data_IF_328063836546
#
_entry.id   IF_328063836546
#
_cell.length_a   1.000
_cell.length_b   1.000
_cell.length_c   1.000
_cell.angle_alpha   90.00
_cell.angle_beta   90.00
_cell.angle_gamma   90.00
#
_symmetry.space_group_name_H-M   'P 1'
#
loop_
_entity.id
_entity.type
_entity.pdbx_description
1 polymer ?
#
# COMPACT_ATOMS: atom_id res chain seq x y z
N UNK A 1 12.05 -3.99 14.17
CA UNK A 1 10.51 -4.63 13.22
C UNK A 1 9.88 -3.98 12.56
N UNK A 2 9.48 -4.52 11.54
CA UNK A 2 8.28 -3.65 10.65
C UNK A 2 6.93 -3.52 11.33
N UNK A 3 6.00 -2.55 11.11
CA UNK A 3 4.98 -2.29 11.71
C UNK A 3 4.07 -2.92 10.87
N UNK A 4 2.76 -3.58 10.78
CA UNK A 4 1.82 -3.75 10.01
C UNK A 4 0.20 -3.27 10.59
N UNK A 5 -0.59 -2.15 9.74
CA UNK A 5 -1.55 -1.84 10.08
C UNK A 5 -2.34 -1.94 8.80
N UNK A 6 -3.55 -2.42 9.20
CA UNK A 6 -4.40 -2.73 8.43
C UNK A 6 -5.39 -1.26 8.26
N UNK A 7 -6.08 -0.47 7.59
CA UNK A 7 -6.78 0.69 7.58
C UNK A 7 -8.48 -0.48 7.04
N UNK A 8 -8.79 -0.51 7.75
CA UNK A 8 -10.64 -0.83 7.54
C UNK A 8 -11.68 -0.27 7.04
N UNK A 9 -12.54 -0.61 7.05
CA UNK A 9 -13.92 0.35 6.33
C UNK A 9 -13.76 1.46 5.64
N UNK A 10 -13.09 1.08 4.53
CA UNK A 10 -12.64 1.75 3.71
C UNK A 10 -13.78 2.11 1.96
N UNK A 11 -14.10 3.65 2.31
CA UNK A 11 -15.32 3.06 1.09
C UNK A 11 -14.85 2.67 0.07
N UNK A 12 -13.39 3.79 -0.46
CA UNK A 12 -13.09 3.37 -2.12
C UNK A 12 -11.78 2.62 -1.80
N UNK A 13 -10.81 1.83 -2.34
CA UNK A 13 -10.05 1.42 -1.70
C UNK A 13 -8.87 2.42 -2.35
N UNK A 14 -8.50 2.43 -3.53
CA UNK A 14 -7.48 3.54 -4.64
C UNK A 14 -7.54 4.70 -3.61
N UNK A 15 -8.90 5.50 -4.31
CA UNK A 15 -9.01 6.93 -3.65
C UNK A 15 -8.38 7.02 -2.27
N UNK A 16 -8.75 5.72 -1.19
CA UNK A 16 -8.18 6.28 0.64
C UNK A 16 -6.33 5.90 0.13
N UNK A 17 -5.78 4.90 -0.92
CA UNK A 17 -4.27 4.84 -0.91
C UNK A 17 -3.88 6.06 -1.70
N UNK A 18 -4.49 6.79 -2.37
CA UNK A 18 -3.71 8.10 -2.47
C UNK A 18 -3.84 9.11 -1.54
N UNK A 19 -4.66 9.31 -0.91
CA UNK A 19 -4.90 10.05 0.58
C UNK A 19 -3.88 9.98 1.38
N UNK A 20 -3.35 8.68 1.71
CA UNK A 20 -2.19 7.65 2.54
C UNK A 20 -1.01 7.99 1.86
N UNK A 21 -0.75 7.88 0.71
CA UNK A 21 0.38 8.15 0.13
C UNK A 21 0.59 9.87 0.14
N UNK A 22 -0.68 10.83 0.14
CA UNK A 22 -0.38 12.05 -0.07
C UNK A 22 0.17 12.54 1.62
N UNK A 23 -0.61 11.97 2.13
CA UNK A 23 -0.34 12.01 3.87
C UNK A 23 1.43 11.71 3.77
N UNK A 24 1.62 10.44 3.64
CA UNK A 24 2.98 10.04 3.70
C UNK A 24 4.53 11.32 3.29
N UNK A 25 3.84 11.61 2.21
CA UNK A 25 4.87 12.58 1.17
C UNK A 25 4.72 13.58 1.72
N UNK A 26 3.59 14.61 2.30
CA UNK A 26 3.47 15.51 3.35
C UNK A 26 4.64 15.52 4.79
N UNK A 27 4.41 14.02 5.33
CA UNK A 27 5.44 13.37 6.51
C UNK A 27 7.40 13.31 5.77
N UNK A 28 7.31 14.03 4.48
CA UNK A 28 8.60 13.49 4.02
C UNK A 28 9.10 12.27 3.98
N UNK A 29 8.21 11.18 3.89
CA UNK A 29 8.15 9.47 3.78
C UNK A 29 8.67 9.49 1.78
N UNK A 30 9.16 8.24 1.96
CA UNK A 30 8.91 7.73 0.82
C UNK A 30 8.30 6.88 1.21
N UNK A 31 7.85 5.93 -0.44
CA UNK A 31 6.48 4.97 0.10
C UNK A 31 6.61 4.16 -1.26
N UNK A 32 6.31 2.88 -1.22
CA UNK A 32 6.27 1.69 -2.69
C UNK A 32 4.65 1.52 -2.45
N UNK A 33 3.83 1.24 -3.55
CA UNK A 33 2.75 1.26 -3.62
C UNK A 33 2.87 -0.19 -4.36
N UNK A 34 1.79 -1.26 -3.44
CA UNK A 34 2.35 -2.73 -4.62
C UNK A 34 1.03 -3.29 -4.75
N UNK A 35 1.07 -4.49 -5.79
CA UNK A 35 -0.17 -5.09 -6.33
C UNK A 35 0.32 -5.93 -7.49
N UNK A 36 -0.09 -6.82 -7.57
CA UNK A 36 0.28 -8.09 -8.08
C UNK A 36 -0.96 -7.90 -9.64
N UNK A 37 -1.91 -7.39 -8.87
CA UNK A 37 -3.13 -7.03 -9.62
C UNK A 37 -2.52 -5.69 -10.81
N UNK A 38 -2.27 -5.92 -11.64
CA UNK A 38 -1.79 -4.54 -13.24
C UNK A 38 -2.94 -3.71 -12.98
N UNK A 39 -4.33 -4.06 -13.31
CA UNK A 39 -5.27 -3.47 -13.56
C UNK A 39 -5.17 -2.70 -12.41
N UNK A 40 -5.31 -3.19 -11.45
CA UNK A 40 -5.22 -2.03 -9.93
C UNK A 40 -4.43 -1.06 -9.80
N UNK A 41 -3.19 -1.28 -9.93
CA UNK A 41 -1.72 -0.53 -10.02
C UNK A 41 -2.16 0.23 -10.67
N UNK A 42 -2.91 -0.08 -12.23
CA UNK A 42 -2.88 1.08 -13.31
C UNK A 42 -4.41 2.27 -12.46
N UNK A 43 -4.82 1.93 -11.69
CA UNK A 43 -6.14 2.51 -11.83
C UNK A 43 -5.57 3.71 -10.42
N UNK A 44 -4.45 3.08 -9.65
CA UNK A 44 -4.03 3.77 -8.67
C UNK A 44 -3.04 4.75 -9.22
N UNK A 45 -2.54 4.21 -10.31
CA UNK A 45 -1.32 5.35 -11.02
C UNK A 45 -2.46 6.57 -11.54
N UNK A 46 -3.65 5.94 -12.37
CA UNK A 46 -4.43 7.18 -12.99
C UNK A 46 -4.92 7.88 -11.79
N UNK A 47 -5.67 7.41 -10.58
CA UNK A 47 -6.22 8.13 -9.91
C UNK A 47 -5.25 9.28 -9.19
N UNK A 48 -3.78 8.73 -8.72
CA UNK A 48 -2.97 9.50 -8.00
C UNK A 48 -2.89 10.96 -9.26
N UNK A 49 -2.29 11.06 -10.29
CA UNK A 49 -2.56 12.19 -11.50
C UNK A 49 -3.50 12.84 -11.09
N UNK A 50 -4.67 12.43 -10.72
CA UNK A 50 -6.18 13.26 -10.83
C UNK A 50 -6.77 13.68 -9.45
N UNK A 51 -6.05 12.81 -8.37
CA UNK A 51 -6.59 12.96 -7.05
C UNK A 51 -6.54 14.63 -6.66
N UNK A 52 -5.54 15.38 -6.46
CA UNK A 52 -6.32 16.88 -6.06
C UNK A 52 -5.37 17.50 -7.80
N UNK A 53 -6.37 18.68 -7.83
CA UNK A 53 -5.63 19.87 -8.71
C UNK A 53 -4.48 20.59 -8.32
N UNK A 54 -4.21 20.72 -7.13
CA UNK A 54 -3.27 21.63 -6.55
C UNK A 54 -2.03 20.87 -5.85
N UNK A 55 -2.78 19.53 -6.01
CA UNK A 55 -0.98 18.51 -5.46
C UNK A 55 -0.63 17.76 -6.43
N UNK A 56 0.61 17.80 -6.71
CA UNK A 56 1.47 16.89 -7.77
C UNK A 56 1.99 15.93 -6.61
N UNK A 57 2.03 14.79 -6.64
CA UNK A 57 2.49 13.43 -6.08
C UNK A 57 3.31 13.08 -7.54
N UNK A 58 4.85 13.15 -7.63
CA UNK A 58 5.81 12.31 -8.42
C UNK A 58 5.93 10.89 -8.10
N UNK A 59 5.37 10.05 -9.25
CA UNK A 59 5.60 8.66 -9.09
C UNK A 59 5.78 8.49 -10.05
N UNK A 60 6.65 6.93 -10.78
CA UNK A 60 6.86 5.81 -11.35
C UNK A 60 7.05 4.52 -11.12
N UNK A 61 6.81 3.84 -11.98
CA UNK A 61 6.88 2.61 -12.05
C UNK A 61 8.01 1.70 -11.34
N UNK A 62 8.51 0.76 -10.76
CA UNK A 62 10.03 0.50 -10.43
C UNK A 62 10.65 0.12 -11.26
N UNK A 63 10.12 -0.13 -12.51
CA UNK A 63 11.14 -0.21 -13.91
C UNK A 63 11.22 0.87 -14.38
N UNK A 64 11.53 1.98 -14.36
CA UNK A 64 11.91 3.24 -14.80
C UNK A 64 12.98 4.07 -14.23
N UNK A 65 13.83 4.39 -15.81
CA UNK A 65 14.85 5.12 -15.51
C UNK A 65 14.89 5.93 -14.32
N UNK A 66 13.43 6.83 -13.66
CA UNK A 66 13.76 7.49 -12.82
C UNK A 66 13.21 7.19 -11.01
N UNK A 67 13.47 5.78 -11.01
CA UNK A 67 12.96 5.29 -9.92
C UNK A 67 13.79 5.67 -8.67
N UNK A 68 15.17 5.91 -9.12
CA UNK A 68 15.86 5.87 -7.32
C UNK A 68 15.74 7.38 -7.51
N UNK A 69 15.39 8.25 -8.25
CA UNK A 69 15.21 9.41 -7.57
C UNK A 69 13.60 9.98 -7.29
N UNK A 70 12.59 8.97 -7.26
CA UNK A 70 10.84 9.39 -7.41
C UNK A 70 10.89 8.68 -6.10
N UNK A 71 10.11 9.43 -4.91
CA UNK A 71 9.94 9.33 -3.79
C UNK A 71 8.34 8.43 -3.68
N UNK A 72 8.19 8.02 -4.78
CA UNK A 72 6.68 7.28 -4.84
C UNK A 72 7.07 6.34 -5.84
N UNK A 73 6.91 4.90 -5.60
CA UNK A 73 7.20 3.99 -6.46
C UNK A 73 6.60 3.05 -6.78
N UNK A 74 5.74 2.90 -7.69
CA UNK A 74 4.55 1.88 -7.85
C UNK A 74 4.92 0.68 -8.69
N UNK A 75 4.87 -0.91 -7.77
CA UNK A 75 5.62 -2.51 -8.20
C UNK A 75 4.48 -3.39 -8.51
N UNK A 76 4.87 -3.70 -9.55
CA UNK A 76 3.75 -5.07 -9.74
C UNK A 76 4.30 -6.73 -9.10
N UNK A 77 5.11 -6.34 -8.56
CA UNK A 77 5.83 -7.48 -7.63
C UNK A 77 6.86 -7.07 -6.74
N UNK A 78 6.60 -8.12 -5.75
CA UNK A 78 8.07 -7.90 -4.60
C UNK A 78 9.75 -7.76 -4.90
N UNK A 79 10.35 -8.73 -5.85
CA UNK A 79 11.25 -8.54 -6.16
C UNK A 79 11.49 -7.44 -7.00
N UNK A 80 10.72 -6.38 -7.61
CA UNK A 80 11.16 -5.05 -8.20
C UNK A 80 11.26 -3.88 -7.68
N UNK A 81 10.41 -3.97 -6.18
CA UNK A 81 9.98 -3.15 -5.06
C UNK A 81 11.52 -2.55 -4.68
N UNK A 82 11.65 -1.50 -4.49
CA UNK A 82 12.86 -1.18 -3.46
C UNK A 82 12.84 -1.17 -1.80
N UNK A 83 13.51 -0.68 -1.13
CA UNK A 83 13.54 -0.41 -0.28
C UNK A 83 13.17 0.88 0.20
N UNK A 84 11.79 1.20 1.21
CA UNK A 84 11.66 2.56 1.77
C UNK A 84 10.97 2.61 3.06
N UNK A 85 10.71 4.15 3.05
CA UNK A 85 9.94 3.76 4.69
C UNK A 85 8.48 3.46 4.56
N UNK A 86 7.51 3.12 4.04
CA UNK A 86 6.26 2.76 3.69
C UNK A 86 6.17 2.08 2.52
N UNK A 87 5.39 0.51 2.70
CA UNK A 87 4.99 0.00 1.51
C UNK A 87 3.30 -0.13 1.84
N UNK A 88 2.34 1.07 0.96
CA UNK A 88 0.86 0.23 0.96
C UNK A 88 0.55 -0.51 -0.13
N UNK A 89 -0.27 -1.57 0.08
CA UNK A 89 -0.17 -2.97 -0.52
C UNK A 89 -1.97 -3.00 -0.44
N UNK A 90 -2.06 -3.13 -2.20
CA UNK A 90 -3.47 -3.14 -2.71
C UNK A 90 -3.43 -4.35 -3.29
N UNK A 91 -2.84 -5.26 -2.71
CA UNK A 91 -3.50 -6.92 -3.04
C UNK A 91 -4.17 -7.48 -2.43
N UNK A 92 -5.12 -8.57 -2.83
CA UNK A 92 -5.69 -9.28 -1.55
C UNK A 92 -5.08 -10.47 -1.53
N UNK A 93 -4.11 -11.06 -1.89
CA UNK A 93 -3.29 -12.09 -1.11
C UNK A 93 -2.23 -11.58 -0.12
N UNK A 94 -2.02 -12.30 0.45
CA UNK A 94 -0.57 -12.61 1.36
C UNK A 94 0.90 -12.52 0.05
N UNK A 95 1.84 -11.42 0.19
CA UNK A 95 2.80 -11.61 -1.19
C UNK A 95 3.36 -12.60 -0.63
N UNK A 96 4.29 -13.58 -1.84
CA UNK A 96 5.20 -14.53 -1.75
C UNK A 96 6.36 -13.81 -0.72
N UNK A 97 6.73 -14.80 -0.35
CA UNK A 97 7.97 -14.73 0.87
C UNK A 97 7.65 -12.84 1.53
N UNK A 98 6.68 -13.13 2.25
CA UNK A 98 5.99 -11.36 2.68
C UNK A 98 7.17 -10.96 4.01
N UNK A 99 7.50 -11.99 4.62
CA UNK A 99 8.39 -11.85 5.38
C UNK A 99 9.92 -10.85 5.21
N UNK A 100 10.21 -11.48 4.18
CA UNK A 100 11.99 -10.86 3.87
C UNK A 100 11.37 -9.44 3.16
N UNK A 101 10.41 -9.71 2.28
CA UNK A 101 9.44 -8.46 1.58
C UNK A 101 9.26 -7.03 2.42
N UNK A 102 8.51 -7.22 3.47
CA UNK A 102 8.29 -6.22 4.58
C UNK A 102 9.12 -5.95 5.42
N UNK A 103 10.35 -6.70 5.72
CA UNK A 103 11.73 -6.46 6.04
C UNK A 103 12.25 -5.20 5.42
N UNK A 104 12.05 -4.66 4.36
CA UNK A 104 12.80 -3.68 3.86
C UNK A 104 12.05 -2.30 4.00
N UNK A 105 10.59 -2.72 4.78
CA UNK A 105 9.99 -1.26 4.88
C UNK A 105 9.78 -0.85 6.66
N UNK A 106 9.68 0.41 7.58
CA UNK A 106 9.75 0.55 8.45
C UNK A 106 8.11 0.40 8.63
N UNK A 107 7.21 0.80 8.18
CA UNK A 107 5.83 0.22 8.09
C UNK A 107 4.98 -0.16 6.51
N UNK A 108 4.26 -0.94 7.19
CA UNK A 108 3.05 -1.94 6.09
C UNK A 108 1.81 -1.09 5.96
N UNK A 109 0.89 -0.94 4.72
CA UNK A 109 -0.32 -0.72 5.07
C UNK A 109 -1.33 -1.37 4.21
N UNK A 110 -2.05 -2.29 4.87
CA UNK A 110 -3.35 -2.73 4.10
C UNK A 110 -4.39 -2.09 4.38
N UNK A 111 -5.00 -1.95 2.93
CA UNK A 111 -6.41 -1.06 2.86
C UNK A 111 -7.73 -1.93 2.55
N UNK A 112 -8.58 -1.89 3.32
CA UNK A 112 -9.12 -3.06 3.58
C UNK A 112 -10.81 -2.12 3.32
N UNK A 113 -11.34 -2.29 2.27
CA UNK A 113 -12.73 -1.68 1.73
C UNK A 113 -13.55 -2.42 3.03
N UNK A 114 -15.00 -1.96 2.62
CA UNK A 114 -16.42 -2.40 3.70
C UNK A 114 -16.71 -3.50 3.11
N UNK A 115 -16.43 -4.03 1.74
CA UNK A 115 -16.98 -5.15 0.83
C UNK A 115 -16.73 -6.16 1.86
N UNK A 116 -17.47 -7.01 1.91
CA UNK A 116 -17.37 -8.68 3.07
C UNK A 116 -16.23 -9.15 2.42
N UNK A 117 -16.01 -9.87 0.96
CA UNK A 117 -15.05 -10.44 0.31
C UNK A 117 -13.42 -9.85 0.83
N UNK A 118 -13.71 -8.56 0.41
CA UNK A 118 -12.70 -8.01 1.20
C UNK A 118 -11.74 -8.37 2.37
N UNK A 119 -13.09 -7.70 3.51
CA UNK A 119 -12.94 -8.38 5.03
C UNK A 119 -12.47 -9.27 4.82
N UNK A 120 -12.94 -10.49 4.59
CA UNK A 120 -12.64 -11.92 4.71
C UNK A 120 -11.07 -12.60 4.27
N UNK A 121 -10.96 -11.56 2.78
CA UNK A 121 -9.62 -11.55 2.17
C UNK A 121 -8.63 -11.20 3.66
N UNK A 122 -8.53 -9.69 3.78
CA UNK A 122 -7.88 -9.27 4.69
C UNK A 122 -8.29 -9.76 6.68
N UNK A 123 -8.92 -10.76 6.72
CA UNK A 123 -8.95 -11.26 8.09
C UNK A 123 -7.78 -12.56 8.16
N UNK A 124 -8.08 -13.49 6.33
CA UNK A 124 -6.96 -14.57 6.71
C UNK A 124 -5.95 -13.39 6.65
N UNK A 125 -5.67 -12.68 5.69
CA UNK A 125 -3.78 -11.94 5.88
C UNK A 125 -3.03 -11.48 7.59
N UNK A 126 -4.39 -10.96 7.81
CA UNK A 126 -3.96 -10.74 9.02
C UNK A 126 -3.56 -11.78 10.26
N UNK A 127 -4.39 -12.77 10.15
CA UNK A 127 -4.53 -13.93 11.07
C UNK A 127 -2.85 -14.72 10.71
N UNK A 128 -2.92 -14.63 8.90
CA UNK A 128 -1.15 -14.95 8.35
C UNK A 128 -0.35 -14.28 9.51
N UNK A 129 -0.21 -13.33 9.49
CA UNK A 129 0.67 -12.21 9.42
C UNK A 129 0.96 -12.55 11.45
N UNK A 130 -0.19 -12.59 11.29
CA UNK A 130 -0.02 -12.87 13.47
C UNK A 130 0.51 -14.25 13.86
N UNK A 131 -0.05 -15.12 12.88
CA UNK A 131 1.00 -16.54 13.06
C UNK A 131 2.34 -16.85 13.00
N UNK A 132 3.08 -15.46 11.99
CA UNK A 132 4.06 -16.17 11.60
C UNK A 132 4.86 -14.45 12.77
N UNK A 133 4.37 -14.15 13.56
CA UNK A 133 5.24 -13.30 14.68
C UNK A 133 4.78 -11.80 14.81
N UNK A 134 4.79 -11.37 13.63
CA UNK A 134 4.44 -10.01 13.33
C UNK A 134 2.56 -9.62 14.62
N UNK A 135 2.94 -8.36 14.94
CA UNK A 135 2.22 -7.97 15.64
C UNK A 135 0.86 -6.78 14.99
N UNK A 136 0.02 -7.10 14.04
CA UNK A 136 -0.69 -6.12 13.39
C UNK A 136 -1.66 -5.78 13.79
N UNK A 137 -2.20 -4.21 13.62
CA UNK A 137 -3.16 -3.70 13.92
C UNK A 137 -4.44 -3.22 12.80
N UNK A 138 -5.52 -3.29 13.68
CA UNK A 138 -6.11 -2.76 12.84
C UNK A 138 -7.08 -1.54 12.94
N UNK A 139 -7.11 -0.33 12.31
CA UNK A 139 -7.70 0.61 12.64
C UNK A 139 -8.67 1.07 11.54
N UNK A 140 -10.11 1.05 12.52
CA UNK A 140 -11.18 1.34 11.58
C UNK A 140 -10.92 3.20 10.81
N UNK A 141 -11.70 3.12 9.85
CA UNK A 141 -11.70 4.40 9.13
C UNK A 141 -12.31 4.83 9.26
N UNK A 142 -12.69 6.33 9.76
CA UNK A 142 -13.86 7.28 9.90
C UNK A 142 -14.76 7.59 8.80
N UNK A 143 -15.60 7.91 8.59
CA UNK A 143 -16.47 8.40 7.53
C UNK A 143 -16.20 7.51 5.74
N UNK A 144 -15.64 6.17 6.48
CA UNK A 144 -15.47 5.58 5.36
C UNK A 144 -15.16 5.98 3.93
N UNK A 145 -13.49 6.95 4.25
CA UNK A 145 -12.82 6.88 2.90
C UNK A 145 -11.68 6.10 2.96
#
# INVERSE_FOLDING_TARGET
MTRIDFHIGVGHRVHYACRVIRKARAAHKRAVVYSRQAERLAQFDQALWTFSALDFVPHVYAGSALAATTPVILAGDAGSAPESDVLLTLDDEVPPDFESFFARYERVIEVVSSDDGDRQRARARFKCYRDRGFQPTAIEVKNGD
#
